data_IF_895498451717
#
_entry.id   IF_895498451717
#
_cell.length_a   1.000
_cell.length_b   1.000
_cell.length_c   1.000
_cell.angle_alpha   90.00
_cell.angle_beta   90.00
_cell.angle_gamma   90.00
#
_symmetry.space_group_name_H-M   'P 1'
#
loop_
_entity.id
_entity.type
_entity.pdbx_description
1 polymer ?
#
# COMPACT_ATOMS: atom_id res chain seq x y z
N UNK A 1 30.95 24.31 -0.25
CA UNK A 1 30.36 23.64 -1.27
C UNK A 1 29.70 22.31 -0.68
N UNK A 2 28.42 22.85 0.69
CA UNK A 2 28.45 21.08 1.46
C UNK A 2 27.44 20.25 0.44
N UNK A 3 28.06 19.04 0.16
CA UNK A 3 27.93 18.15 -0.29
C UNK A 3 25.96 17.66 0.50
N UNK A 4 24.84 17.79 -0.44
CA UNK A 4 23.72 17.63 -0.36
C UNK A 4 23.55 16.32 0.59
N UNK A 5 23.29 16.26 2.05
CA UNK A 5 23.07 14.66 2.58
C UNK A 5 21.89 14.07 2.04
N UNK A 6 22.73 12.97 1.12
CA UNK A 6 21.09 12.17 0.83
C UNK A 6 20.83 11.15 2.07
N UNK A 7 19.75 11.35 2.51
CA UNK A 7 19.02 10.67 3.04
C UNK A 7 18.72 9.53 2.91
N UNK A 8 19.95 8.75 3.64
CA UNK A 8 19.33 7.38 3.60
C UNK A 8 18.30 6.42 4.10
N UNK A 9 17.45 6.10 3.30
CA UNK A 9 15.73 5.44 3.84
C UNK A 9 16.47 4.50 4.73
N UNK A 10 16.31 4.65 6.06
CA UNK A 10 16.03 3.71 6.98
C UNK A 10 15.09 2.93 6.95
N UNK A 11 15.47 1.34 6.91
CA UNK A 11 14.46 0.22 7.16
C UNK A 11 13.45 0.02 8.76
N UNK A 12 12.80 -0.70 8.87
CA UNK A 12 12.05 -0.75 10.28
C UNK A 12 13.21 -1.45 11.18
N UNK A 13 14.16 -1.37 11.05
CA UNK A 13 15.39 -1.95 12.18
C UNK A 13 16.14 -1.07 12.27
N UNK A 14 15.75 0.51 11.26
CA UNK A 14 17.10 1.64 12.30
C UNK A 14 17.90 1.57 10.96
N UNK A 15 18.21 0.90 9.89
CA UNK A 15 19.05 0.43 9.27
C UNK A 15 19.13 1.17 8.10
N UNK A 16 20.15 0.71 7.29
CA UNK A 16 20.32 1.58 5.67
C UNK A 16 19.57 -0.33 4.98
N UNK A 17 19.25 -0.76 3.69
CA UNK A 17 18.90 -1.84 3.80
C UNK A 17 20.49 -2.68 3.07
N UNK A 18 21.41 -2.00 2.66
CA UNK A 18 22.97 -2.66 2.51
C UNK A 18 23.59 -3.24 3.80
N UNK A 19 22.94 -2.36 4.84
CA UNK A 19 24.00 -3.04 6.07
C UNK A 19 22.91 -4.01 6.87
N UNK A 20 21.68 -4.43 6.51
CA UNK A 20 21.01 -5.04 7.29
C UNK A 20 20.88 -6.77 5.93
N UNK A 21 21.39 -6.24 5.08
CA UNK A 21 21.75 -7.76 4.47
C UNK A 21 22.90 -7.84 4.66
N UNK A 22 23.82 -7.42 5.17
CA UNK A 22 25.56 -8.08 5.39
C UNK A 22 25.06 -8.45 7.75
N UNK A 23 24.13 -8.48 7.90
CA UNK A 23 23.82 -8.89 9.25
C UNK A 23 24.14 -10.69 9.37
N UNK A 24 25.05 -10.89 10.00
CA UNK A 24 25.41 -12.29 10.09
C UNK A 24 24.21 -12.66 10.84
N UNK A 25 23.94 -13.87 10.16
CA UNK A 25 23.01 -15.42 10.96
C UNK A 25 23.50 -15.67 11.87
N UNK A 26 22.29 -16.01 13.33
CA UNK A 26 22.46 -16.53 14.66
C UNK A 26 21.49 -17.72 14.55
N UNK A 27 21.97 -18.45 15.49
CA UNK A 27 21.44 -19.85 16.06
C UNK A 27 20.00 -18.76 17.04
N UNK A 28 18.74 -20.33 16.69
CA UNK A 28 17.48 -19.90 17.67
C UNK A 28 18.05 -19.90 18.99
N UNK A 29 18.26 -18.85 19.71
CA UNK A 29 18.51 -19.36 21.05
C UNK A 29 16.95 -19.76 21.83
N UNK A 30 16.05 -19.91 21.78
CA UNK A 30 14.55 -20.51 22.76
C UNK A 30 14.16 -21.14 22.07
N UNK A 31 13.06 -22.23 22.59
CA UNK A 31 12.18 -22.42 22.16
C UNK A 31 11.10 -21.25 20.99
N UNK A 32 10.34 -20.58 22.05
CA UNK A 32 9.82 -19.30 21.52
C UNK A 32 10.28 -18.56 20.25
N UNK A 33 11.11 -18.76 19.94
CA UNK A 33 11.92 -18.20 18.55
C UNK A 33 11.76 -19.77 17.35
N UNK A 34 12.05 -20.72 18.07
CA UNK A 34 11.81 -22.01 17.23
C UNK A 34 10.19 -21.51 16.23
N UNK A 35 9.44 -21.95 17.49
CA UNK A 35 7.66 -21.88 16.94
C UNK A 35 7.51 -20.41 16.60
N UNK A 36 7.80 -19.55 16.60
CA UNK A 36 7.65 -17.99 15.86
C UNK A 36 7.87 -18.68 14.55
N UNK A 37 9.55 -19.05 13.85
CA UNK A 37 9.92 -19.43 12.59
C UNK A 37 8.84 -20.59 12.16
N UNK A 38 8.58 -21.33 12.26
CA UNK A 38 7.46 -22.20 12.15
C UNK A 38 6.31 -21.71 11.75
N UNK A 39 5.87 -20.70 12.81
CA UNK A 39 4.68 -20.17 12.29
C UNK A 39 4.66 -19.30 11.58
N UNK A 40 5.59 -18.35 10.65
CA UNK A 40 5.93 -17.79 9.93
C UNK A 40 5.94 -18.97 9.07
N UNK A 41 6.69 -19.88 8.48
CA UNK A 41 6.96 -20.99 7.54
C UNK A 41 5.15 -20.70 7.05
N UNK A 42 4.21 -21.33 8.13
CA UNK A 42 3.04 -21.55 8.24
C UNK A 42 1.96 -20.22 7.17
N UNK A 43 2.34 -19.30 8.02
CA UNK A 43 1.81 -18.04 7.29
C UNK A 43 2.04 -17.81 5.96
N UNK A 44 3.39 -17.50 5.51
CA UNK A 44 3.64 -18.00 3.65
C UNK A 44 3.76 -18.90 3.21
N UNK A 45 2.89 -19.91 3.73
CA UNK A 45 2.88 -21.01 2.71
C UNK A 45 1.62 -21.28 1.84
N UNK A 46 1.65 -21.35 0.98
CA UNK A 46 0.85 -21.64 -0.57
C UNK A 46 -0.51 -22.68 -0.26
N UNK A 47 -0.11 -23.51 0.88
CA UNK A 47 -1.24 -24.87 1.04
C UNK A 47 -2.25 -24.79 1.85
N UNK A 48 -2.40 -23.53 2.81
CA UNK A 48 -3.92 -23.12 3.50
C UNK A 48 -3.96 -21.95 3.28
N UNK A 49 -5.24 -21.90 3.35
CA UNK A 49 -6.05 -20.51 3.30
C UNK A 49 -5.92 -20.16 4.59
N UNK A 50 -5.79 -20.21 5.63
CA UNK A 50 -5.81 -19.89 7.07
C UNK A 50 -5.31 -20.31 8.05
N UNK A 51 -4.16 -19.41 8.46
CA UNK A 51 -3.06 -20.08 9.52
C UNK A 51 -3.91 -20.59 10.61
N UNK A 52 -3.28 -21.80 11.15
CA UNK A 52 -3.85 -22.18 12.79
C UNK A 52 -3.85 -21.55 13.69
N UNK A 53 -4.38 -22.39 14.45
CA UNK A 53 -5.11 -21.58 16.10
C UNK A 53 -3.62 -21.37 16.61
N UNK A 54 -2.69 -22.59 16.31
CA UNK A 54 -1.43 -22.64 17.05
C UNK A 54 -0.64 -21.58 16.31
N UNK A 55 -0.57 -21.22 15.26
CA UNK A 55 -0.30 -19.64 14.87
C UNK A 55 -0.63 -18.94 14.79
N UNK A 56 -2.24 -18.21 15.19
CA UNK A 56 -2.24 -17.46 15.60
C UNK A 56 -2.21 -17.07 17.39
N UNK A 57 -1.90 -17.79 18.12
CA UNK A 57 -1.62 -17.98 19.59
C UNK A 57 -0.35 -17.73 19.34
N UNK A 58 0.91 -17.32 18.81
CA UNK A 58 1.97 -16.45 18.70
C UNK A 58 1.62 -15.12 18.13
N UNK A 59 1.00 -14.47 17.79
CA UNK A 59 0.04 -12.97 18.04
C UNK A 59 -0.42 -12.45 18.29
N UNK A 60 -0.41 -11.50 19.00
CA UNK A 60 -1.44 -10.37 19.58
C UNK A 60 -2.77 -10.51 19.00
N UNK A 61 -3.58 -10.51 19.31
CA UNK A 61 -5.28 -10.12 18.91
C UNK A 61 -5.43 -8.82 17.95
N UNK A 62 -4.21 -8.05 18.37
CA UNK A 62 -4.00 -6.47 17.95
C UNK A 62 -2.78 -6.25 17.09
N UNK A 63 -2.47 -7.47 16.66
CA UNK A 63 -0.92 -7.73 16.04
C UNK A 63 -1.42 -6.81 14.56
N UNK A 64 0.25 -5.80 14.71
CA UNK A 64 0.12 -5.01 13.25
C UNK A 64 1.17 -5.36 12.04
N UNK A 65 0.72 -6.08 11.05
CA UNK A 65 1.33 -6.72 9.87
C UNK A 65 1.46 -5.28 9.03
N UNK A 66 3.18 -4.70 8.57
CA UNK A 66 3.15 -3.95 7.23
C UNK A 66 3.74 -4.82 6.44
N UNK A 67 2.63 -4.30 5.04
CA UNK A 67 3.41 -5.04 3.90
C UNK A 67 4.64 -4.82 2.96
N UNK A 68 4.98 -4.98 2.29
CA UNK A 68 5.77 -4.15 1.52
C UNK A 68 5.35 -3.66 0.36
N UNK A 69 3.91 -3.54 0.10
CA UNK A 69 3.31 -2.73 -0.86
C UNK A 69 2.64 -1.43 -0.05
N UNK A 70 3.18 -1.53 0.86
CA UNK A 70 2.25 -0.30 1.99
C UNK A 70 1.26 -0.27 2.77
N UNK A 71 0.33 -1.71 2.80
CA UNK A 71 -0.82 -1.80 3.11
C UNK A 71 -0.43 -2.30 4.57
N UNK A 72 -1.60 -2.05 5.70
CA UNK A 72 -1.58 -2.36 6.75
C UNK A 72 -2.27 -3.49 6.98
N UNK A 73 -2.22 -4.83 8.19
CA UNK A 73 -3.39 -5.64 8.06
C UNK A 73 -3.50 -5.64 9.84
N UNK A 74 -4.32 -5.49 10.28
CA UNK A 74 -4.79 -5.45 12.12
C UNK A 74 -5.45 -7.12 12.42
N UNK A 75 -4.70 -7.44 13.15
CA UNK A 75 -5.19 -8.48 14.00
C UNK A 75 -4.76 -9.63 13.47
N UNK A 76 -5.70 -10.85 14.40
CA UNK A 76 -5.76 -12.24 13.53
C UNK A 76 -6.39 -12.14 12.00
N UNK A 77 -7.30 -11.66 11.81
CA UNK A 77 -8.00 -11.34 10.43
C UNK A 77 -7.50 -11.16 9.34
N UNK A 78 -6.40 -9.88 9.91
CA UNK A 78 -5.07 -9.38 9.03
C UNK A 78 -3.84 -10.08 8.35
N UNK A 79 -3.73 -11.17 9.41
CA UNK A 79 -2.77 -12.58 9.50
C UNK A 79 -3.94 -13.23 8.28
N UNK A 80 -5.19 -13.89 8.18
CA UNK A 80 -5.73 -14.96 7.41
C UNK A 80 -5.48 -13.98 5.99
N UNK A 81 -5.71 -12.61 6.22
CA UNK A 81 -6.06 -12.22 4.61
C UNK A 81 -4.29 -12.39 3.92
N UNK A 82 -3.31 -12.13 4.76
CA UNK A 82 -2.27 -12.18 4.28
C UNK A 82 -1.76 -13.89 4.09
N UNK A 83 -2.17 -14.41 4.82
CA UNK A 83 -2.20 -16.10 4.13
C UNK A 83 -2.79 -16.56 2.80
N UNK A 84 -4.09 -16.22 2.64
CA UNK A 84 -4.95 -15.94 1.41
C UNK A 84 -4.49 -15.13 0.20
N UNK A 85 -3.57 -14.28 0.51
CA UNK A 85 -3.27 -13.68 -0.96
C UNK A 85 -1.68 -14.73 -1.24
N UNK A 86 -1.46 -15.45 -1.04
CA UNK A 86 -0.38 -16.65 -1.14
C UNK A 86 -1.34 -17.66 -1.55
N UNK A 87 -2.43 -17.66 -1.19
CA UNK A 87 -3.26 -19.15 -1.97
C UNK A 87 -3.66 -19.16 -3.44
N UNK A 88 -3.16 -20.43 -4.48
CA UNK A 88 -3.04 -20.47 -5.38
C UNK A 88 -2.24 -19.79 -5.86
N UNK A 89 -0.97 -19.33 -5.41
CA UNK A 89 0.15 -18.97 -5.74
C UNK A 89 1.11 -20.43 -6.49
N UNK A 90 1.47 -20.14 -7.31
CA UNK A 90 2.34 -21.40 -8.25
C UNK A 90 3.02 -22.58 -7.26
N UNK A 91 2.69 -23.71 -7.23
CA UNK A 91 3.00 -25.04 -6.95
C UNK A 91 4.81 -24.89 -6.98
N UNK A 92 4.99 -24.99 -5.97
CA UNK A 92 7.10 -24.96 -6.06
C UNK A 92 7.64 -24.17 -5.87
N UNK A 93 6.65 -22.72 -5.19
CA UNK A 93 7.18 -21.84 -4.17
C UNK A 93 8.22 -22.40 -2.85
N UNK A 94 9.66 -21.67 -2.57
CA UNK A 94 10.29 -22.27 -1.47
C UNK A 94 10.50 -21.11 -0.69
N UNK A 95 10.45 -21.26 1.00
CA UNK A 95 10.42 -20.12 1.56
C UNK A 95 11.81 -20.69 2.74
N UNK A 96 12.76 -19.92 2.80
CA UNK A 96 13.78 -19.72 3.27
C UNK A 96 13.46 -19.13 4.57
N UNK A 97 13.59 -19.13 5.90
CA UNK A 97 13.94 -17.58 6.71
C UNK A 97 15.86 -18.12 7.23
N UNK A 98 16.34 -17.22 7.57
CA UNK A 98 17.27 -16.81 8.18
C UNK A 98 17.20 -15.71 9.24
N UNK A 99 17.50 -16.50 10.48
CA UNK A 99 17.63 -15.43 11.55
C UNK A 99 18.69 -14.70 11.78
N UNK A 100 18.94 -13.40 11.61
CA UNK A 100 19.41 -12.37 11.67
C UNK A 100 20.12 -11.99 13.56
N UNK A 101 21.09 -11.64 13.63
CA UNK A 101 21.87 -10.54 14.70
C UNK A 101 20.76 -9.64 14.86
N UNK A 102 20.15 -9.72 16.43
CA UNK A 102 18.97 -8.00 16.48
C UNK A 102 20.25 -7.09 17.06
N UNK A 103 20.70 -5.78 16.29
CA UNK A 103 21.42 -5.25 17.22
C UNK A 103 20.73 -4.32 18.33
N UNK A 104 21.45 -3.84 19.41
CA UNK A 104 20.95 -2.89 20.60
C UNK A 104 20.21 -2.02 20.49
N UNK A 105 20.27 -1.18 19.48
CA UNK A 105 19.47 0.19 18.68
C UNK A 105 17.69 -0.59 18.72
N UNK A 106 17.53 -1.60 18.60
CA UNK A 106 16.64 -2.17 18.46
C UNK A 106 15.71 -2.42 19.57
N UNK A 107 14.47 -2.11 20.24
CA UNK A 107 13.63 -2.43 21.47
C UNK A 107 14.02 -4.10 21.70
N UNK A 108 14.32 -4.31 23.37
CA UNK A 108 14.29 -5.46 24.03
C UNK A 108 13.19 -6.72 23.09
N UNK A 109 13.07 -8.09 22.54
CA UNK A 109 12.29 -8.75 21.95
C UNK A 109 11.88 -8.35 20.29
N UNK A 110 13.17 -7.93 20.22
CA UNK A 110 12.74 -7.66 18.64
C UNK A 110 13.59 -8.68 17.91
N UNK A 111 12.84 -9.56 16.60
CA UNK A 111 13.68 -10.26 15.76
C UNK A 111 13.69 -9.64 14.40
N UNK A 112 14.83 -9.83 13.74
CA UNK A 112 15.49 -9.75 12.46
C UNK A 112 15.27 -11.22 11.77
N UNK A 113 14.16 -11.12 10.72
CA UNK A 113 14.48 -12.44 9.92
C UNK A 113 14.56 -12.23 8.28
N UNK A 114 15.63 -12.67 7.87
CA UNK A 114 15.93 -12.75 6.33
C UNK A 114 14.96 -13.33 5.57
N UNK A 115 13.90 -13.30 4.83
CA UNK A 115 13.33 -14.05 4.03
C UNK A 115 13.36 -14.01 2.72
N UNK A 116 13.93 -15.22 2.37
CA UNK A 116 13.96 -15.76 0.68
C UNK A 116 12.64 -16.49 0.57
N UNK A 117 12.50 -16.05 -0.85
CA UNK A 117 10.98 -16.86 -1.63
C UNK A 117 11.70 -16.68 -2.79
N UNK A 118 11.65 -18.02 -3.12
CA UNK A 118 12.40 -18.52 -4.69
C UNK A 118 11.04 -19.48 -5.28
N UNK A 119 10.92 -19.58 -6.85
CA UNK A 119 10.04 -20.20 -7.12
C UNK A 119 10.79 -21.53 -8.25
N UNK A 120 10.66 -22.29 -7.70
CA UNK A 120 11.00 -23.31 -8.56
C UNK A 120 10.60 -23.93 -9.83
N UNK A 121 11.69 -23.29 -10.63
CA UNK A 121 11.63 -24.30 -12.16
C UNK A 121 12.63 -25.43 -11.88
N UNK A 122 11.83 -26.52 -12.11
CA UNK A 122 12.88 -28.05 -12.57
C UNK A 122 13.67 -27.65 -13.61
N UNK A 123 14.70 -28.38 -12.92
CA UNK A 123 16.19 -28.06 -13.59
C UNK A 123 17.43 -26.68 -13.13
N UNK A 124 16.88 -25.61 -12.57
CA UNK A 124 18.23 -24.77 -12.03
C UNK A 124 18.69 -24.64 -10.83
N UNK A 125 19.28 -24.54 -10.47
CA UNK A 125 20.53 -24.73 -8.71
C UNK A 125 19.98 -23.41 -8.30
N UNK A 126 19.55 -22.49 -8.75
CA UNK A 126 19.17 -20.94 -8.76
C UNK A 126 17.91 -20.68 -9.15
N UNK A 127 16.98 -20.06 -7.78
CA UNK A 127 15.84 -19.65 -8.60
C UNK A 127 15.76 -18.57 -9.40
N UNK A 128 14.94 -18.49 -10.55
CA UNK A 128 15.41 -17.28 -11.35
C UNK A 128 14.16 -16.58 -10.64
N UNK A 129 14.07 -15.52 -9.98
CA UNK A 129 13.38 -14.76 -9.63
C UNK A 129 12.99 -14.38 -8.19
N UNK A 130 13.87 -15.15 -7.34
CA UNK A 130 13.85 -15.25 -5.66
C UNK A 130 13.50 -13.93 -5.30
N UNK A 131 12.78 -13.46 -4.41
CA UNK A 131 12.35 -12.32 -3.85
C UNK A 131 12.89 -12.49 -2.35
N UNK A 132 13.96 -11.72 -2.23
CA UNK A 132 14.33 -11.24 -0.53
C UNK A 132 13.82 -9.99 0.31
N UNK A 133 12.79 -10.52 1.34
CA UNK A 133 12.29 -9.49 2.25
C UNK A 133 12.95 -9.57 3.40
N UNK A 134 13.21 -8.60 3.79
CA UNK A 134 13.47 -8.25 5.73
C UNK A 134 12.10 -8.08 6.59
N UNK A 135 12.05 -9.12 7.65
CA UNK A 135 10.96 -9.50 8.73
C UNK A 135 11.16 -8.71 9.82
N UNK A 136 10.94 -8.00 10.27
CA UNK A 136 10.66 -7.41 12.02
C UNK A 136 9.79 -7.50 12.73
N UNK A 137 10.27 -8.44 13.52
CA UNK A 137 9.25 -8.51 14.46
C UNK A 137 9.36 -7.88 15.89
N UNK A 138 8.53 -7.32 16.19
CA UNK A 138 8.61 -6.93 17.65
C UNK A 138 7.30 -7.54 18.71
N UNK A 139 7.78 -8.10 20.13
CA UNK A 139 7.38 -8.96 20.65
C UNK A 139 6.98 -8.09 21.91
N UNK A 140 5.63 -7.80 22.33
CA UNK A 140 5.48 -7.51 24.02
C UNK A 140 5.96 -7.90 24.93
N UNK A 141 6.68 -7.12 26.11
CA UNK A 141 7.40 -7.38 26.77
C UNK A 141 6.53 -8.40 28.01
N UNK A 142 5.49 -7.97 28.21
CA UNK A 142 4.31 -8.54 29.00
C UNK A 142 4.16 -9.84 28.38
N UNK A 143 3.62 -10.45 27.93
CA UNK A 143 3.32 -11.29 27.49
C UNK A 143 4.40 -12.15 26.73
N UNK A 144 5.18 -11.49 26.25
CA UNK A 144 5.94 -12.35 24.59
C UNK A 144 5.33 -12.55 23.08
N UNK A 145 4.04 -11.83 23.01
CA UNK A 145 3.53 -12.01 22.03
C UNK A 145 3.82 -11.18 20.37
N UNK A 146 4.06 -11.66 19.40
CA UNK A 146 3.89 -10.71 18.41
C UNK A 146 3.03 -9.54 18.27
N UNK A 147 3.34 -8.22 18.57
CA UNK A 147 2.84 -6.92 18.45
C UNK A 147 2.34 -6.23 17.30
N UNK A 148 3.61 -6.60 16.15
CA UNK A 148 4.03 -5.90 15.53
C UNK A 148 4.83 -7.12 14.04
N UNK A 149 4.74 -7.19 13.09
CA UNK A 149 5.47 -7.55 11.83
C UNK A 149 5.16 -6.31 11.10
N UNK A 150 6.77 -5.95 10.48
CA UNK A 150 7.31 -5.43 9.41
C UNK A 150 7.61 -6.25 8.02
N UNK A 151 7.50 -6.19 6.79
CA UNK A 151 7.98 -6.53 5.63
C UNK A 151 8.15 -5.51 4.95
N UNK A 152 9.31 -5.61 4.41
CA UNK A 152 10.45 -5.19 3.78
C UNK A 152 11.65 -5.31 2.56
N UNK A 153 10.83 -5.79 1.19
CA UNK A 153 11.37 -6.02 -0.02
C UNK A 153 12.51 -5.45 -0.16
N UNK A 154 14.13 -6.47 -0.77
CA UNK A 154 14.89 -5.97 -0.69
C UNK A 154 15.70 -5.16 0.75
N UNK A 155 15.18 -5.54 1.57
CA UNK A 155 15.34 -4.43 3.03
C UNK A 155 14.77 -3.24 2.80
N UNK A 156 13.97 -2.92 2.10
CA UNK A 156 13.63 -1.30 1.54
C UNK A 156 12.76 -1.41 2.25
N UNK A 157 11.89 -0.29 3.11
CA UNK A 157 11.02 0.16 3.99
C UNK A 157 9.91 0.51 2.33
N UNK A 158 8.60 -0.20 2.32
CA UNK A 158 7.50 0.54 1.85
C UNK A 158 7.68 1.59 1.55
N UNK A 159 7.97 2.43 0.31
CA UNK A 159 7.34 3.68 0.34
C UNK A 159 5.92 4.09 -0.65
N UNK A 160 4.73 3.86 0.45
CA UNK A 160 3.76 3.65 -0.28
C UNK A 160 3.67 5.20 -1.12
N UNK A 161 3.56 5.08 -2.47
CA UNK A 161 3.58 6.30 -3.12
C UNK A 161 2.42 7.81 -2.51
N UNK A 162 3.01 8.41 -2.28
CA UNK A 162 2.40 9.86 -1.85
C UNK A 162 0.53 9.88 -1.61
N UNK A 163 0.51 9.54 -3.03
CA UNK A 163 -0.93 9.44 -3.60
C UNK A 163 -2.20 8.23 -2.44
N UNK A 164 -0.84 7.25 -2.30
CA UNK A 164 -2.03 6.18 -2.04
C UNK A 164 -1.81 6.57 0.01
N UNK A 165 -0.85 7.22 0.23
CA UNK A 165 -1.02 7.76 1.73
C UNK A 165 -2.00 8.69 1.93
N UNK A 166 -2.38 9.59 0.65
CA UNK A 166 -3.32 10.69 0.75
C UNK A 166 -4.64 10.20 0.62
N UNK A 167 -4.72 9.06 -0.24
CA UNK A 167 -6.19 8.25 -0.12
C UNK A 167 -6.20 7.49 0.97
N UNK A 168 -5.63 7.21 1.77
CA UNK A 168 -5.87 6.62 3.06
C UNK A 168 -6.40 7.55 4.22
N UNK A 169 -5.70 9.03 3.83
CA UNK A 169 -5.65 10.00 4.94
C UNK A 169 -6.73 11.04 4.58
N UNK A 170 -7.85 10.30 3.87
CA UNK A 170 -9.00 11.08 3.07
C UNK A 170 -10.16 10.21 4.08
N UNK A 171 -10.20 9.37 4.90
CA UNK A 171 -10.62 8.05 5.63
C UNK A 171 -10.32 8.71 7.26
N UNK A 172 -9.13 9.58 7.32
CA UNK A 172 -9.10 10.15 8.72
C UNK A 172 -10.48 11.42 9.30
N UNK A 173 -11.15 10.86 9.39
CA UNK A 173 -12.06 12.46 9.80
C UNK A 173 -11.65 12.39 11.26
N UNK A 174 -11.28 13.58 12.06
CA UNK A 174 -11.19 13.49 13.60
C UNK A 174 -12.64 13.71 13.65
N UNK A 175 -13.61 13.19 14.87
CA UNK A 175 -14.76 13.93 15.56
C UNK A 175 -15.25 15.57 15.28
N UNK A 176 -13.68 16.07 15.44
CA UNK A 176 -13.93 17.31 15.58
C UNK A 176 -13.51 18.00 14.47
N UNK A 177 -13.57 17.67 12.98
CA UNK A 177 -13.50 17.99 12.05
C UNK A 177 -14.34 19.10 11.50
N UNK A 178 -15.49 18.54 11.82
CA UNK A 178 -16.98 18.75 11.33
C UNK A 178 -17.32 19.84 12.56
N UNK A 179 -16.68 20.29 13.57
CA UNK A 179 -17.16 21.41 14.61
C UNK A 179 -15.87 22.79 14.10
N UNK A 180 -16.41 22.90 12.85
CA UNK A 180 -16.48 24.49 12.33
C UNK A 180 -16.78 25.68 13.70
N UNK A 181 -15.76 26.36 13.98
CA UNK A 181 -16.45 27.30 14.62
C UNK A 181 -17.76 28.45 13.71
N UNK A 182 -18.54 29.14 14.04
CA UNK A 182 -19.11 29.73 12.84
C UNK A 182 -18.50 30.71 12.78
N UNK A 183 -17.75 31.30 13.06
CA UNK A 183 -16.51 32.18 12.54
C UNK A 183 -16.22 31.32 11.02
N UNK A 184 -15.20 30.52 11.46
CA UNK A 184 -14.86 29.80 10.18
C UNK A 184 -15.78 29.41 9.30
N UNK A 185 -16.84 29.26 9.40
CA UNK A 185 -17.79 28.81 8.52
C UNK A 185 -18.56 29.79 7.50
N UNK A 186 -18.57 30.94 8.10
CA UNK A 186 -19.05 32.56 7.72
C UNK A 186 -17.43 33.24 6.74
N UNK A 187 -16.23 32.61 6.84
CA UNK A 187 -15.29 32.77 6.07
C UNK A 187 -15.13 32.17 5.20
N UNK A 188 -15.14 30.77 5.22
CA UNK A 188 -15.13 29.77 4.11
C UNK A 188 -16.08 30.33 3.10
N UNK A 189 -17.54 30.65 3.45
CA UNK A 189 -18.83 30.85 2.90
C UNK A 189 -18.05 31.99 1.88
N UNK A 190 -17.92 33.34 2.26
CA UNK A 190 -17.26 34.67 1.87
C UNK A 190 -16.26 34.35 0.85
N UNK A 191 -15.19 33.53 1.34
CA UNK A 191 -14.12 33.35 0.35
C UNK A 191 -14.66 32.50 -1.35
N UNK A 192 -15.85 31.76 -0.99
CA UNK A 192 -16.30 30.81 -2.28
C UNK A 192 -17.34 32.11 -2.88
N UNK A 193 -17.97 32.61 -2.33
CA UNK A 193 -18.83 33.87 -2.84
C UNK A 193 -17.78 34.70 -3.91
N UNK A 194 -16.47 35.10 -3.32
CA UNK A 194 -15.82 36.06 -3.68
C UNK A 194 -14.92 35.43 -5.10
N UNK A 195 -14.81 34.51 -4.73
CA UNK A 195 -14.17 33.63 -5.85
C UNK A 195 -14.91 33.19 -7.34
N UNK A 196 -16.27 33.31 -7.33
CA UNK A 196 -16.68 33.09 -8.24
C UNK A 196 -17.76 34.25 -8.97
N UNK A 197 -17.16 35.52 -8.01
CA UNK A 197 -17.48 36.95 -8.87
C UNK A 197 -16.16 37.83 -9.47
N UNK A 198 -16.38 37.57 -10.68
CA UNK A 198 -15.38 38.20 -12.25
C UNK A 198 -14.03 37.16 -12.33
N UNK A 199 -14.39 37.00 -13.70
CA UNK A 199 -12.65 37.11 -14.37
C UNK A 199 -12.75 38.59 -14.50
N UNK A 200 -11.78 38.86 -14.35
CA UNK A 200 -11.37 40.13 -15.21
C UNK A 200 -11.37 40.35 -16.14
N UNK A 201 -12.25 41.23 -16.83
CA UNK A 201 -12.40 41.73 -18.03
C UNK A 201 -10.96 42.69 -18.46
N UNK A 202 -10.46 42.10 -19.66
CA UNK A 202 -9.07 42.76 -19.66
C UNK A 202 -9.48 43.64 -20.27
N UNK A 203 -9.21 45.10 -19.85
CA UNK A 203 -9.39 46.67 -19.73
C UNK A 203 -8.24 47.27 -21.06
N UNK A 204 -7.92 46.54 -21.90
CA UNK A 204 -6.86 46.61 -23.15
C UNK A 204 -7.50 45.65 -24.07
N UNK A 205 -8.65 46.12 -24.58
CA UNK A 205 -8.80 45.36 -25.88
C UNK A 205 -8.16 46.42 -26.77
N UNK A 206 -6.79 45.79 -28.36
CA UNK A 206 -6.55 46.73 -29.20
C UNK A 206 -7.28 47.49 -30.31
N UNK A 207 -7.65 48.78 -30.24
CA UNK A 207 -8.51 49.27 -30.94
C UNK A 207 -7.64 49.86 -32.72
N UNK A 208 -8.76 49.02 -33.88
CA UNK A 208 -8.06 49.72 -34.92
C UNK A 208 -7.14 48.86 -35.69
N UNK A 209 -7.30 48.22 -36.82
CA UNK A 209 -7.83 48.45 -38.19
C UNK A 209 -7.05 47.91 -39.60
N UNK A 210 -7.67 47.92 -40.08
CA UNK A 210 -8.69 47.32 -41.32
C UNK A 210 -8.56 46.09 -42.44
N UNK A 211 -9.62 45.91 -42.97
CA UNK A 211 -9.80 45.06 -44.44
C UNK A 211 -10.08 43.48 -44.12
N UNK A 212 -11.00 42.92 -44.21
CA UNK A 212 -12.36 43.38 -44.83
C UNK A 212 -12.96 41.90 -45.29
N UNK A 213 -13.89 41.30 -45.65
CA UNK A 213 -15.20 41.98 -46.21
C UNK A 213 -16.51 41.17 -46.18
N UNK A 214 -17.76 41.71 -45.67
CA UNK A 214 -19.01 40.83 -45.98
C UNK A 214 -19.59 39.55 -46.04
N UNK A 215 -20.83 39.49 -44.64
CA UNK A 215 -22.10 39.74 -44.93
C UNK A 215 -22.58 38.49 -45.99
N UNK A 216 -23.48 37.91 -45.19
CA UNK A 216 -25.22 38.43 -44.70
C UNK A 216 -25.96 37.34 -44.18
N UNK A 217 -26.70 37.41 -43.12
CA UNK A 217 -28.17 37.27 -43.11
C UNK A 217 -28.52 35.64 -42.96
N UNK A 218 -29.60 35.85 -41.57
CA UNK A 218 -30.66 35.03 -41.51
C UNK A 218 -31.53 34.14 -42.19
N UNK A 219 -31.63 32.88 -41.48
CA UNK A 219 -33.14 31.92 -42.25
C UNK A 219 -33.22 31.14 -40.86
N UNK A 220 -34.88 31.02 -41.02
CA UNK A 220 -35.32 30.45 -39.90
C UNK A 220 -35.73 28.91 -40.33
N UNK A 221 -36.33 28.07 -39.95
CA UNK A 221 -36.79 26.72 -39.85
C UNK A 221 -36.24 25.39 -40.32
N UNK A 222 -36.14 24.26 -40.46
CA UNK A 222 -37.49 23.64 -39.99
C UNK A 222 -37.09 22.07 -39.47
N UNK A 223 -38.49 21.70 -38.81
CA UNK A 223 -38.29 20.40 -38.10
C UNK A 223 -38.35 19.13 -39.23
N UNK A 224 -38.05 18.07 -39.20
CA UNK A 224 -38.45 16.80 -39.50
C UNK A 224 -37.57 15.80 -38.60
N UNK A 225 -37.89 14.72 -38.09
CA UNK A 225 -38.72 13.68 -37.66
C UNK A 225 -38.97 12.79 -39.33
N UNK A 226 -38.53 11.80 -38.44
CA UNK A 226 -38.42 10.52 -39.45
C UNK A 226 -37.52 9.43 -38.76
N UNK A 227 -38.07 8.78 -37.70
CA UNK A 227 -38.96 7.57 -37.95
C UNK A 227 -38.71 6.44 -38.28
N UNK A 228 -38.98 4.87 -37.09
CA UNK A 228 -38.89 3.64 -37.86
C UNK A 228 -37.48 3.54 -37.79
N UNK A 229 -37.49 2.17 -36.23
CA UNK A 229 -38.39 1.41 -35.38
C UNK A 229 -38.59 -0.28 -36.44
N UNK A 230 -38.28 -0.95 -35.54
CA UNK A 230 -38.23 -2.63 -36.60
C UNK A 230 -37.25 -3.57 -36.03
N UNK A 231 -36.71 -3.81 -34.93
CA UNK A 231 -37.76 -4.90 -34.61
C UNK A 231 -37.83 -6.28 -35.60
N UNK A 232 -37.02 -7.80 -34.66
CA UNK A 232 -38.07 -8.94 -35.22
C UNK A 232 -36.90 -9.71 -34.46
N UNK A 233 -37.75 -10.57 -33.63
CA UNK A 233 -37.76 -11.91 -33.10
C UNK A 233 -37.42 -13.02 -33.78
N UNK A 234 -36.72 -14.27 -33.72
CA UNK A 234 -36.99 -15.41 -33.62
C UNK A 234 -35.88 -16.15 -33.22
N UNK A 235 -36.09 -17.15 -31.99
CA UNK A 235 -36.88 -18.14 -31.92
C UNK A 235 -35.31 -19.41 -32.27
N UNK A 236 -35.33 -20.39 -31.45
CA UNK A 236 -35.92 -21.44 -31.15
C UNK A 236 -35.26 -22.62 -32.18
N UNK A 237 -34.06 -23.30 -31.93
CA UNK A 237 -34.81 -24.95 -31.53
C UNK A 237 -33.00 -25.79 -31.87
N UNK A 238 -32.57 -26.64 -32.11
CA UNK A 238 -33.00 -27.89 -30.89
C UNK A 238 -31.89 -28.16 -29.68
#
# INVERSE_FOLDING_TARGET
>A
MFPSSSKVKLNAAGMSPESSMLLPEREVANEEERVLLACLVEIYSPTSSTPSEQTLRCFAPDVLYSSPRGEVLVGHSGLNKLQSSFHGSAAGRSITHRLLSTPETLPAGSLLVDQIVGGHAEGEVLAVGAVRSLIVLKRRAGDGLVCSMSEEEGHRRATAPLAVRAASASNFHSPTDNMLSPCTSKLNLAKKKHHTKAKPISLFGPQNGAAGAAAAAGGRMQVRSLGGAGERMSSMEM
#
